data_IF_767751150385
#
_entry.id   IF_767751150385
#
_cell.length_a   1.000
_cell.length_b   1.000
_cell.length_c   1.000
_cell.angle_alpha   90.00
_cell.angle_beta   90.00
_cell.angle_gamma   90.00
#
_symmetry.space_group_name_H-M   'P 1'
#
loop_
_entity.id
_entity.type
_entity.pdbx_description
1 polymer ?
#
# COMPACT_ATOMS: atom_id res chain seq x y z
N UNK A 1 0.81 -4.09 -23.57
CA UNK A 1 -0.58 -3.27 -23.79
C UNK A 1 -0.19 -2.66 -22.04
N UNK A 2 0.08 -1.50 -21.75
CA UNK A 2 0.25 -0.59 -20.72
C UNK A 2 -1.01 -0.99 -19.63
N UNK A 3 -0.60 -1.57 -18.87
CA UNK A 3 -1.19 -1.26 -17.31
C UNK A 3 -0.27 -1.14 -16.27
N UNK A 4 -1.29 -0.41 -15.49
CA UNK A 4 -0.30 0.12 -14.41
C UNK A 4 -1.53 -0.28 -12.70
N UNK A 5 -0.47 -0.47 -12.27
CA UNK A 5 -1.39 -0.90 -10.53
C UNK A 5 -1.75 0.10 -9.83
N UNK A 6 -2.92 0.00 -9.87
CA UNK A 6 -4.11 1.25 -9.16
C UNK A 6 -3.73 0.85 -7.58
N UNK A 7 -3.97 -0.51 -6.97
CA UNK A 7 -4.44 -0.52 -6.00
C UNK A 7 -4.31 -1.78 -5.54
N UNK A 8 -5.21 -2.60 -4.63
CA UNK A 8 -5.32 -4.00 -4.08
C UNK A 8 -7.02 -4.26 -3.74
N UNK A 9 -7.72 -4.88 -4.10
CA UNK A 9 -8.73 -5.41 -3.17
C UNK A 9 -8.31 -7.03 -2.21
N UNK A 10 -8.80 -6.80 -1.19
CA UNK A 10 -8.64 -7.64 -0.06
C UNK A 10 -10.45 -8.43 0.58
N UNK A 11 -10.37 -8.91 0.27
CA UNK A 11 -11.28 -10.02 0.35
C UNK A 11 -12.49 -9.19 -0.63
N UNK A 12 -13.74 -9.14 0.16
CA UNK A 12 -14.73 -8.55 -0.88
C UNK A 12 -15.01 -6.89 -0.59
N UNK A 13 -14.60 -6.25 0.43
CA UNK A 13 -15.03 -5.33 0.96
C UNK A 13 -13.71 -4.35 0.96
N UNK A 14 -12.67 -4.92 1.23
CA UNK A 14 -11.91 -4.25 1.29
C UNK A 14 -10.59 -3.77 0.22
N UNK A 15 -10.68 -2.12 0.13
CA UNK A 15 -9.52 -1.72 -0.89
C UNK A 15 -8.63 -0.68 -0.47
N UNK A 16 -7.63 -0.85 -1.27
CA UNK A 16 -6.02 -0.19 -1.29
C UNK A 16 -6.25 0.83 -2.47
N UNK A 17 -5.78 1.91 -1.76
CA UNK A 17 -5.67 2.65 -3.13
C UNK A 17 -4.10 3.46 -3.10
N UNK A 18 -3.15 3.06 -4.03
CA UNK A 18 -1.89 3.53 -3.70
C UNK A 18 -1.77 4.84 -3.72
N UNK A 19 -2.12 5.36 -4.58
CA UNK A 19 -2.05 6.87 -5.05
C UNK A 19 -2.73 7.91 -3.95
N UNK A 20 -3.82 7.43 -3.07
CA UNK A 20 -4.03 8.14 -1.79
C UNK A 20 -3.36 7.49 -0.81
N UNK A 21 -2.92 6.39 -1.12
CA UNK A 21 -2.27 6.12 0.64
C UNK A 21 -3.23 5.13 1.43
N UNK A 22 -4.15 4.92 0.95
CA UNK A 22 -5.35 4.77 1.70
C UNK A 22 -6.06 3.43 1.44
N UNK A 23 -6.51 2.69 2.69
CA UNK A 23 -7.14 1.58 2.74
C UNK A 23 -8.82 2.05 3.35
N UNK A 24 -9.40 1.46 3.12
CA UNK A 24 -11.12 1.59 3.16
C UNK A 24 -12.24 0.16 3.34
N UNK A 25 -12.84 0.28 3.85
CA UNK A 25 -14.00 -0.78 3.55
C UNK A 25 -15.13 -0.04 3.30
N UNK A 26 -15.43 -0.91 2.60
CA UNK A 26 -17.41 -0.55 1.62
C UNK A 26 -18.34 -1.65 2.40
N UNK A 27 -18.56 -2.07 3.44
CA UNK A 27 -19.64 -2.56 3.65
C UNK A 27 -21.19 -2.15 3.09
N UNK A 28 -21.54 -3.27 1.97
CA UNK A 28 -22.49 -3.15 1.16
C UNK A 28 -23.36 -4.85 1.18
N UNK A 29 -24.68 -4.69 2.23
CA UNK A 29 -25.62 -5.45 2.25
C UNK A 29 -26.70 -5.16 1.12
N UNK A 30 -27.07 -5.35 0.42
CA UNK A 30 -28.20 -5.18 -0.80
C UNK A 30 -29.23 -5.64 -0.17
N UNK A 31 -29.37 -5.13 1.06
CA UNK A 31 -30.89 -5.05 1.98
C UNK A 31 -31.11 -4.16 2.98
N UNK A 32 -29.53 -3.36 3.57
CA UNK A 32 -29.48 -2.32 4.48
C UNK A 32 -29.28 -1.40 3.65
N UNK A 33 -30.16 -0.35 4.12
CA UNK A 33 -30.00 1.15 4.14
C UNK A 33 -28.69 2.08 4.51
N UNK A 34 -27.83 1.17 5.20
CA UNK A 34 -26.80 1.93 5.83
C UNK A 34 -26.13 1.12 4.97
N UNK A 35 -24.46 2.43 4.83
CA UNK A 35 -23.11 2.01 4.98
C UNK A 35 -22.38 2.40 5.38
N UNK A 36 -21.58 1.53 6.23
CA UNK A 36 -20.41 1.73 6.94
C UNK A 36 -18.97 1.67 6.22
N UNK A 37 -18.79 3.13 5.96
CA UNK A 37 -17.54 3.13 5.70
C UNK A 37 -16.39 3.47 6.40
N UNK A 38 -15.36 2.90 6.66
CA UNK A 38 -14.20 3.38 7.40
C UNK A 38 -13.28 3.23 6.35
N UNK A 39 -12.09 4.47 7.22
CA UNK A 39 -10.97 4.66 5.96
C UNK A 39 -9.91 5.00 6.70
N UNK A 40 -9.11 4.73 6.51
CA UNK A 40 -7.52 5.15 7.13
C UNK A 40 -6.64 5.22 6.40
N UNK A 41 -5.95 6.26 7.08
CA UNK A 41 -4.13 6.91 6.39
C UNK A 41 -3.42 6.22 6.35
N UNK A 42 -2.17 5.77 5.29
CA UNK A 42 -0.81 5.25 5.59
C UNK A 42 0.02 6.76 5.53
N UNK A 43 1.22 6.69 5.91
CA UNK A 43 2.23 7.23 5.68
C UNK A 43 3.18 7.26 5.03
N UNK A 44 3.75 7.55 4.06
CA UNK A 44 4.54 6.76 3.34
C UNK A 44 5.81 5.56 3.90
N UNK A 45 6.22 5.80 4.83
CA UNK A 45 7.03 4.17 5.11
C UNK A 45 5.68 3.09 5.66
N UNK A 46 4.75 3.26 6.27
CA UNK A 46 3.63 2.58 6.23
C UNK A 46 3.15 1.79 4.58
N UNK A 47 3.08 3.05 4.03
CA UNK A 47 2.77 2.33 2.59
C UNK A 47 3.59 1.57 1.61
N UNK A 48 4.93 1.70 1.92
CA UNK A 48 6.11 1.61 0.80
C UNK A 48 5.65 0.25 1.54
N UNK A 49 5.98 -0.27 2.65
CA UNK A 49 5.90 -1.43 3.46
C UNK A 49 4.79 -2.24 3.04
N UNK A 50 3.84 -2.02 3.09
CA UNK A 50 2.76 -2.54 3.06
C UNK A 50 2.28 -3.02 1.44
N UNK A 51 2.92 -1.91 0.58
CA UNK A 51 2.95 -2.06 -0.84
C UNK A 51 3.66 -3.63 -0.96
N UNK A 52 4.75 -3.25 -0.18
CA UNK A 52 6.18 -4.57 -0.91
C UNK A 52 5.42 -6.10 -0.33
N UNK A 53 4.89 -6.02 1.13
CA UNK A 53 5.00 -7.14 1.40
C UNK A 53 3.20 -8.13 0.64
N UNK A 54 2.49 -6.90 -0.25
CA UNK A 54 1.37 -7.27 -0.69
C UNK A 54 2.06 -7.68 -2.37
N UNK A 55 2.82 -7.28 -3.01
CA UNK A 55 3.62 -7.73 -3.65
C UNK A 55 4.70 -8.50 -3.71
N UNK A 56 5.77 -8.64 -2.92
CA UNK A 56 6.62 -9.97 -2.45
C UNK A 56 6.41 -11.08 -1.61
N UNK A 57 5.35 -10.36 -0.54
CA UNK A 57 5.32 -11.42 0.64
C UNK A 57 3.74 -11.99 0.55
N UNK A 58 3.23 -12.52 -0.58
CA UNK A 58 1.93 -13.17 -0.58
C UNK A 58 2.10 -14.61 -0.56
N UNK A 59 3.84 -15.29 -0.83
CA UNK A 59 4.47 -16.43 -1.40
C UNK A 59 5.13 -16.85 -0.47
N UNK A 60 6.27 -16.01 0.08
CA UNK A 60 7.14 -16.31 0.52
C UNK A 60 7.59 -15.29 1.44
N UNK A 61 8.16 -15.73 2.99
CA UNK A 61 8.68 -14.61 3.72
C UNK A 61 9.96 -13.52 3.27
N UNK A 62 9.30 -12.48 3.54
CA UNK A 62 10.36 -11.64 3.28
C UNK A 62 11.45 -11.04 4.32
N UNK A 63 12.39 -11.32 4.07
CA UNK A 63 13.55 -11.21 5.57
C UNK A 63 13.16 -10.03 6.06
N UNK A 64 13.88 -9.44 7.30
CA UNK A 64 14.24 -8.30 7.53
C UNK A 64 15.16 -7.61 7.45
N UNK A 65 16.01 -7.66 6.70
CA UNK A 65 17.40 -7.49 5.90
C UNK A 65 16.81 -6.93 4.95
N UNK A 66 15.97 -7.60 3.88
CA UNK A 66 15.25 -6.90 2.95
C UNK A 66 14.43 -6.04 3.18
N UNK A 67 13.67 -6.04 4.17
CA UNK A 67 12.94 -5.32 4.19
C UNK A 67 13.44 -3.76 4.81
N UNK A 68 14.71 -4.03 5.38
CA UNK A 68 15.66 -3.06 5.98
C UNK A 68 15.89 -2.14 4.46
N UNK A 69 16.30 -2.90 3.95
CA UNK A 69 17.21 -2.10 2.61
C UNK A 69 16.37 -1.81 1.19
N UNK A 70 14.91 -2.18 1.37
CA UNK A 70 14.10 -2.09 0.48
C UNK A 70 13.03 -0.76 1.13
N UNK A 71 12.70 -0.63 2.19
CA UNK A 71 11.75 0.80 2.35
C UNK A 71 12.71 1.10 3.26
N UNK A 72 13.96 1.20 4.11
CA UNK A 72 14.64 2.29 4.66
C UNK A 72 15.77 3.01 3.58
N UNK A 73 16.87 1.87 3.43
CA UNK A 73 17.62 2.54 2.61
C UNK A 73 17.80 3.05 1.59
N UNK A 74 17.51 2.38 0.45
CA UNK A 74 16.83 2.55 -0.68
C UNK A 74 16.06 3.74 -1.11
N UNK A 75 15.46 4.42 0.04
CA UNK A 75 14.76 5.45 0.38
C UNK A 75 15.15 6.43 1.53
N UNK A 76 16.49 6.38 1.54
CA UNK A 76 17.36 7.70 2.15
C UNK A 76 17.12 7.36 3.81
N UNK A 77 16.39 6.56 4.61
CA UNK A 77 16.18 6.37 6.46
C UNK A 77 16.91 5.54 6.70
N UNK A 78 17.37 5.41 7.71
CA UNK A 78 18.07 4.66 8.91
C UNK A 78 17.01 3.56 8.92
N UNK A 79 17.50 1.97 8.59
CA UNK A 79 16.56 1.03 9.46
C UNK A 79 16.92 0.70 10.97
N UNK A 80 16.03 0.26 11.31
CA UNK A 80 16.49 -0.43 12.98
C UNK A 80 15.01 -1.53 13.25
N UNK A 81 15.72 -2.18 13.89
CA UNK A 81 14.88 -3.15 14.17
C UNK A 81 13.17 -2.55 15.11
N UNK A 82 13.64 -1.71 15.19
CA UNK A 82 12.52 -0.89 16.65
C UNK A 82 11.80 -0.04 15.52
N UNK A 83 12.33 0.71 14.76
CA UNK A 83 11.38 1.47 13.35
C UNK A 83 10.52 -0.04 13.04
N UNK A 84 11.21 -1.09 12.23
CA UNK A 84 10.44 -2.03 12.04
C UNK A 84 8.91 -2.49 12.75
N UNK A 85 9.54 -2.50 13.70
CA UNK A 85 8.43 -3.01 14.74
C UNK A 85 7.29 -2.04 15.09
N UNK A 86 7.58 -0.24 15.54
CA UNK A 86 6.54 0.60 15.01
C UNK A 86 5.91 0.29 13.77
N UNK A 87 6.42 0.52 12.81
CA UNK A 87 5.52 0.64 11.44
C UNK A 87 4.51 -0.38 11.68
N UNK A 88 4.80 -1.39 11.65
CA UNK A 88 4.23 -3.11 11.56
C UNK A 88 3.10 -3.19 12.73
N UNK A 89 3.55 -2.33 14.12
CA UNK A 89 2.18 -2.23 14.88
C UNK A 89 1.66 -1.15 14.41
N UNK A 90 1.85 -0.49 14.29
CA UNK A 90 0.70 0.62 13.84
C UNK A 90 0.02 0.35 12.38
N UNK A 91 0.43 -0.49 11.07
CA UNK A 91 -0.06 -1.38 10.28
C UNK A 91 -1.54 -1.97 11.08
N UNK A 92 -0.65 -3.02 11.59
CA UNK A 92 -1.84 -4.20 12.17
C UNK A 92 -2.55 -3.72 13.06
N UNK A 93 -2.26 -2.59 13.64
CA UNK A 93 -3.34 -1.61 14.45
C UNK A 93 -4.30 -1.07 13.63
N UNK A 94 -3.97 -0.57 12.30
CA UNK A 94 -4.68 0.13 11.69
C UNK A 94 -5.62 -0.84 10.63
N UNK A 95 -5.60 -2.16 10.14
CA UNK A 95 -5.26 -2.92 9.57
C UNK A 95 -6.92 -3.46 10.20
N UNK A 96 -6.52 -4.05 11.28
CA UNK A 96 -7.64 -4.34 12.52
C UNK A 96 -8.99 -3.45 12.77
N UNK A 97 -8.65 -2.26 12.41
CA UNK A 97 -9.77 -1.29 12.91
C UNK A 97 -10.81 -1.85 11.46
N UNK A 98 -10.35 -2.20 10.61
CA UNK A 98 -10.88 -2.28 9.14
C UNK A 98 -11.18 -3.92 9.23
N UNK A 99 -10.95 -4.41 10.35
CA UNK A 99 -11.77 -5.73 10.50
C UNK A 99 -10.96 -6.97 10.36
N UNK A 100 -9.78 -6.72 9.83
CA UNK A 100 -8.64 -7.81 8.92
C UNK A 100 -8.08 -8.34 10.15
N UNK A 101 -8.13 -9.60 9.63
CA UNK A 101 -7.64 -10.25 11.07
C UNK A 101 -6.08 -10.17 11.51
N UNK A 102 -5.74 -10.26 12.90
CA UNK A 102 -4.45 -9.93 13.87
C UNK A 102 -3.53 -10.24 13.14
N UNK A 103 -3.12 -11.59 12.56
CA UNK A 103 -2.25 -12.60 11.76
C UNK A 103 -1.81 -12.17 10.51
N UNK A 104 -2.41 -10.78 9.75
CA UNK A 104 -3.12 -10.49 8.46
C UNK A 104 -1.53 -10.06 8.08
N UNK A 105 -0.56 -9.64 8.89
CA UNK A 105 0.90 -9.55 8.51
C UNK A 105 1.66 -10.50 9.70
N UNK A 106 2.06 -11.43 9.43
CA UNK A 106 2.35 -12.69 10.21
C UNK A 106 3.94 -12.46 9.98
N UNK A 107 4.65 -13.27 11.08
CA UNK A 107 6.20 -13.05 11.45
C UNK A 107 6.21 -14.56 11.18
N UNK A 108 7.06 -15.00 10.58
CA UNK A 108 7.19 -16.46 10.69
C UNK A 108 8.86 -16.14 10.56
N UNK A 109 9.01 -17.19 12.08
CA UNK A 109 10.04 -17.50 13.23
C UNK A 109 11.48 -17.53 12.26
N UNK A 110 12.25 -17.11 12.04
CA UNK A 110 13.63 -17.44 11.49
C UNK A 110 13.95 -16.95 10.14
N UNK A 111 12.65 -16.63 9.30
CA UNK A 111 12.74 -16.21 8.19
C UNK A 111 12.15 -14.83 7.51
N UNK A 112 11.20 -14.04 8.74
CA UNK A 112 10.87 -12.87 8.19
C UNK A 112 9.35 -12.41 8.17
N UNK A 113 8.87 -12.21 7.34
CA UNK A 113 7.18 -11.86 7.31
C UNK A 113 6.58 -11.76 5.80
N UNK A 114 5.14 -11.99 5.99
CA UNK A 114 4.49 -12.26 5.12
C UNK A 114 3.29 -12.24 5.35
N UNK A 115 2.41 -12.24 4.15
CA UNK A 115 0.76 -11.67 4.23
C UNK A 115 0.31 -13.09 4.35
N UNK A 116 -0.81 -13.62 5.08
CA UNK A 116 -1.41 -14.53 5.47
C UNK A 116 -3.19 -14.58 5.47
N UNK A 117 -3.00 -13.90 4.16
CA UNK A 117 -3.91 -13.59 3.43
C UNK A 117 -4.60 -13.96 1.66
N UNK A 118 -5.32 -15.21 1.90
CA UNK A 118 -5.52 -15.71 0.50
C UNK A 118 -5.87 -14.76 -0.80
N UNK A 119 -7.14 -13.79 -0.14
CA UNK A 119 -7.98 -12.81 -1.41
C UNK A 119 -7.62 -11.37 -1.31
N UNK A 120 -6.39 -11.93 -2.06
CA UNK A 120 -5.51 -10.34 -2.50
C UNK A 120 -5.12 -10.06 -3.82
N UNK A 121 -6.17 -9.62 -4.48
CA UNK A 121 -6.56 -9.19 -6.41
C UNK A 121 -5.84 -7.74 -6.35
N UNK A 122 -4.43 -7.63 -6.87
CA UNK A 122 -4.12 -6.74 -7.68
C UNK A 122 -5.42 -5.87 -8.63
N UNK A 123 -5.69 -4.40 -8.38
CA UNK A 123 -6.31 -3.60 -9.31
C UNK A 123 -5.09 -2.78 -10.29
N UNK A 124 -5.62 -3.03 -11.49
CA UNK A 124 -4.57 -2.25 -12.58
C UNK A 124 -5.59 -1.68 -13.35
N UNK A 125 -5.54 -0.30 -13.56
CA UNK A 125 -5.75 0.54 -15.24
C UNK A 125 -5.02 0.40 -16.56
N UNK A 126 -5.85 0.51 -17.30
CA UNK A 126 -5.19 0.95 -18.63
C UNK A 126 -4.59 2.05 -18.76
N UNK A 127 -3.43 2.01 -19.17
CA UNK A 127 -2.84 3.51 -19.58
C UNK A 127 -3.37 4.37 -20.83
N UNK A 128 -4.14 3.28 -21.54
CA UNK A 128 -4.77 4.17 -22.71
C UNK A 128 -6.55 5.19 -22.25
N UNK A 129 -6.71 4.66 -20.78
CA UNK A 129 -7.80 5.18 -20.52
C UNK A 129 -7.45 6.03 -19.57
N UNK A 130 -6.04 6.95 -19.44
CA UNK A 130 -5.66 7.75 -18.63
C UNK A 130 -6.24 9.09 -19.39
N UNK A 131 -6.61 9.80 -18.54
CA UNK A 131 -7.02 11.46 -19.45
C UNK A 131 -5.49 11.71 -19.65
N UNK A 132 -5.78 12.77 -20.89
CA UNK A 132 -4.58 13.09 -21.68
C UNK A 132 -3.79 14.11 -20.46
N UNK A 133 -2.76 13.83 -19.52
CA UNK A 133 -2.42 14.76 -19.36
C UNK A 133 -2.20 16.32 -19.26
N UNK A 134 -2.21 17.22 -18.72
CA UNK A 134 -2.63 18.48 -19.04
C UNK A 134 -0.97 19.06 -19.44
N UNK A 135 -0.71 19.32 -20.92
CA UNK A 135 0.63 19.86 -21.13
C UNK A 135 1.26 20.66 -19.89
N UNK A 136 2.38 20.53 -18.99
CA UNK A 136 3.23 21.19 -18.00
C UNK A 136 3.74 22.39 -19.74
N UNK A 137 2.96 23.37 -19.25
CA UNK A 137 3.53 24.59 -20.53
C UNK A 137 4.67 24.42 -20.02
N UNK A 138 5.60 24.00 -20.86
CA UNK A 138 7.27 25.03 -20.90
C UNK A 138 7.26 25.90 -20.68
N UNK A 139 7.64 26.55 -19.58
CA UNK A 139 8.17 27.50 -18.57
C UNK A 139 9.57 27.94 -19.71
N UNK A 140 9.30 29.30 -20.93
CA UNK A 140 10.16 29.70 -21.87
C UNK A 140 11.29 29.94 -20.62
N UNK A 141 12.20 29.88 -20.80
CA UNK A 141 13.45 30.63 -20.08
C UNK A 141 13.36 32.02 -20.66
N UNK A 142 12.80 32.75 -19.90
CA UNK A 142 13.45 34.19 -19.37
C UNK A 142 14.75 34.63 -20.04
N UNK A 143 14.64 35.29 -21.17
CA UNK A 143 15.85 35.30 -22.25
C UNK A 143 15.77 36.80 -21.12
N UNK A 144 17.18 36.77 -20.00
CA UNK A 144 17.63 38.34 -19.96
C UNK A 144 18.06 38.70 -21.04
N UNK A 145 18.06 40.00 -21.97
CA UNK A 145 18.95 40.36 -22.32
C UNK A 145 18.65 41.97 -22.35
N UNK A 146 19.69 42.49 -21.95
CA UNK A 146 20.03 43.49 -21.60
C UNK A 146 19.40 45.00 -20.51
#
# INVERSE_FOLDING_TARGET
MGYRLYGFMIGDEIHFDISNRRLYRLTGSHTDKSIVFASIYFNETMLRLFLYLLEHGRRTAISKEELFDKIWEENNLCPSTQRLWQVLNNLNKKLGLLGLPADFIRNIKGRGYMINYQDVIPVYYRMSELPPQPDNKREKPDSLSE
#
